data_IF_246795853097
#
_entry.id   IF_246795853097
#
_cell.length_a   1.000
_cell.length_b   1.000
_cell.length_c   1.000
_cell.angle_alpha   90.00
_cell.angle_beta   90.00
_cell.angle_gamma   90.00
#
_symmetry.space_group_name_H-M   'P 1'
#
loop_
_entity.id
_entity.type
_entity.pdbx_description
1 polymer ?
#
# COMPACT_ATOMS: atom_id res chain seq x y z
N UNK A 1 -5.02 14.54 16.19
CA UNK A 1 -3.77 14.70 15.13
C UNK A 1 -2.93 13.41 14.83
N UNK A 2 -4.14 12.80 13.30
CA UNK A 2 -3.59 11.86 13.61
C UNK A 2 -2.22 11.59 12.00
N UNK A 3 -2.45 12.78 11.14
CA UNK A 3 -1.59 13.19 10.09
C UNK A 3 -0.23 12.70 10.19
N UNK A 4 -0.10 13.36 11.19
CA UNK A 4 1.72 13.50 11.60
C UNK A 4 2.27 12.24 11.52
N UNK A 5 1.94 11.50 12.37
CA UNK A 5 2.12 9.93 12.62
C UNK A 5 2.20 8.94 11.02
N UNK A 6 1.20 9.27 10.23
CA UNK A 6 1.80 8.67 8.89
C UNK A 6 2.35 8.71 8.20
N UNK A 7 2.57 10.08 7.83
CA UNK A 7 3.74 10.91 7.11
C UNK A 7 5.17 10.59 7.58
N UNK A 8 5.42 10.20 8.91
CA UNK A 8 6.29 9.63 8.90
C UNK A 8 6.80 8.24 8.97
N UNK A 9 5.23 7.54 9.12
CA UNK A 9 5.83 5.86 8.48
C UNK A 9 5.73 5.69 7.03
N UNK A 10 5.72 6.40 6.63
CA UNK A 10 5.49 6.97 4.75
C UNK A 10 7.12 6.69 4.50
N UNK A 11 7.66 7.52 5.04
CA UNK A 11 9.12 8.06 4.94
C UNK A 11 9.88 6.86 5.26
N UNK A 12 9.76 6.13 6.46
CA UNK A 12 10.04 5.23 7.20
C UNK A 12 10.41 3.91 6.14
N UNK A 13 8.79 3.75 6.13
CA UNK A 13 9.10 2.21 5.08
C UNK A 13 9.51 2.24 3.54
N UNK A 14 9.14 3.48 2.92
CA UNK A 14 9.69 3.89 1.84
C UNK A 14 11.22 3.33 1.78
N UNK A 15 11.78 4.38 3.03
CA UNK A 15 13.09 4.02 3.10
C UNK A 15 13.41 2.66 3.13
N UNK A 16 12.93 1.94 3.80
CA UNK A 16 13.26 0.33 4.33
C UNK A 16 12.82 -0.43 3.30
N UNK A 17 11.76 0.23 2.36
CA UNK A 17 11.88 -0.54 1.57
C UNK A 17 12.94 -0.60 0.24
N UNK A 18 13.37 0.57 -0.11
CA UNK A 18 14.45 1.22 -0.59
C UNK A 18 15.71 0.17 -0.54
N UNK A 19 16.05 -0.20 0.63
CA UNK A 19 17.02 -0.02 1.77
C UNK A 19 17.00 -2.48 1.34
N UNK A 20 16.07 -2.39 1.50
CA UNK A 20 15.62 -3.85 1.83
C UNK A 20 15.90 -4.51 0.20
N UNK A 21 15.67 -3.77 -0.91
CA UNK A 21 15.08 -4.17 -2.33
C UNK A 21 17.05 -3.84 -2.54
N UNK A 22 17.57 -2.78 -2.23
CA UNK A 22 19.44 -2.73 -2.25
C UNK A 22 19.86 -3.77 -1.75
N UNK A 23 19.64 -4.10 -0.19
CA UNK A 23 20.46 -5.44 -0.45
C UNK A 23 19.88 -6.23 -0.69
N UNK A 24 18.79 -6.74 -1.97
CA UNK A 24 19.02 -8.50 -2.20
C UNK A 24 18.11 -8.97 -1.51
N UNK A 25 17.12 -8.44 -0.33
CA UNK A 25 16.15 -8.83 0.73
C UNK A 25 15.28 -10.18 0.24
N UNK A 26 14.71 -11.05 0.57
CA UNK A 26 13.75 -11.62 0.03
C UNK A 26 12.48 -10.93 -0.18
N UNK A 27 11.63 -11.88 -1.17
CA UNK A 27 10.41 -10.78 -1.93
C UNK A 27 9.63 -11.12 -0.63
N UNK A 28 9.18 -11.99 0.13
CA UNK A 28 8.48 -12.06 1.27
C UNK A 28 8.52 -11.08 2.28
N UNK A 29 9.12 -10.62 2.72
CA UNK A 29 9.88 -9.21 3.30
C UNK A 29 9.10 -7.99 2.38
N UNK A 30 9.41 -7.99 1.17
CA UNK A 30 9.31 -6.77 0.28
C UNK A 30 7.88 -6.92 0.08
N UNK A 31 6.65 -8.03 0.26
CA UNK A 31 5.84 -7.60 0.83
C UNK A 31 5.42 -7.47 1.48
N UNK A 32 5.78 -7.82 2.66
CA UNK A 32 5.46 -7.55 4.27
C UNK A 32 5.53 -5.79 3.95
N UNK A 33 6.55 -5.23 3.61
CA UNK A 33 7.05 -4.07 3.85
C UNK A 33 6.33 -3.00 2.98
N UNK A 34 5.91 -3.73 1.59
CA UNK A 34 5.11 -2.76 0.71
C UNK A 34 3.83 -2.73 1.45
N UNK A 35 3.52 -3.90 2.26
CA UNK A 35 1.65 -3.90 2.80
C UNK A 35 1.69 -2.61 3.78
N UNK A 36 2.55 -2.59 4.81
CA UNK A 36 2.74 -1.53 5.77
C UNK A 36 2.52 -0.01 5.15
N UNK A 37 3.85 -0.17 3.80
CA UNK A 37 3.48 1.45 3.52
C UNK A 37 2.21 1.55 2.71
N UNK A 38 1.29 0.74 1.68
CA UNK A 38 0.12 0.64 1.29
C UNK A 38 -1.20 0.77 2.68
N UNK A 39 -0.62 0.65 3.63
CA UNK A 39 -1.81 1.07 4.91
C UNK A 39 -1.47 2.76 5.57
N UNK A 40 -0.33 2.95 5.16
CA UNK A 40 0.17 4.04 5.67
C UNK A 40 -0.49 5.15 4.44
N UNK A 41 -0.50 4.82 3.46
CA UNK A 41 -1.45 5.78 2.20
C UNK A 41 -2.46 6.14 2.08
N UNK A 42 -3.27 4.44 2.62
CA UNK A 42 -4.80 4.34 2.78
C UNK A 42 -5.79 5.18 3.96
N UNK A 43 -4.57 5.29 4.46
CA UNK A 43 -5.02 6.10 6.13
C UNK A 43 -4.92 7.46 5.80
N UNK A 44 -4.40 8.10 5.21
CA UNK A 44 -3.70 9.21 3.88
C UNK A 44 -4.72 9.59 2.93
N UNK A 45 -5.66 8.66 2.52
CA UNK A 45 -6.79 8.61 1.52
C UNK A 45 -5.70 8.98 0.07
N UNK A 46 -4.48 8.65 0.02
CA UNK A 46 -3.75 8.32 -1.07
C UNK A 46 -3.71 6.90 -1.68
N UNK A 47 -4.99 6.56 -2.10
CA UNK A 47 -5.67 5.54 -2.80
C UNK A 47 -4.56 4.90 -4.64
N UNK A 48 -4.40 5.68 -5.19
CA UNK A 48 -3.90 5.29 -6.16
C UNK A 48 -2.16 4.88 -5.60
N UNK A 49 -0.96 5.35 -4.96
CA UNK A 49 -0.04 5.09 -4.76
C UNK A 49 -0.33 3.57 -3.91
N UNK A 50 -1.39 3.57 -3.06
CA UNK A 50 -1.73 2.02 -1.91
C UNK A 50 -2.13 0.85 -2.90
N UNK A 51 -2.90 1.23 -3.80
CA UNK A 51 -3.08 0.20 -5.02
C UNK A 51 -2.21 -0.66 -5.78
N UNK A 52 -1.17 0.98 -6.23
CA UNK A 52 -0.07 0.10 -6.92
C UNK A 52 1.37 -0.74 -6.14
N UNK A 53 0.94 -0.58 -4.51
CA UNK A 53 1.88 -1.31 -3.88
C UNK A 53 0.84 -2.93 -3.21
N UNK A 54 -0.31 -2.49 -3.51
CA UNK A 54 -0.87 -3.93 -3.13
C UNK A 54 -0.49 -4.68 -3.91
N UNK A 55 -0.74 -3.90 -5.51
CA UNK A 55 -0.16 -5.19 -6.23
C UNK A 55 0.54 -5.78 -6.71
N UNK A 56 1.79 -4.89 -6.69
CA UNK A 56 3.18 -5.36 -6.24
C UNK A 56 3.40 -6.14 -4.89
N UNK A 57 2.74 -6.54 -3.97
CA UNK A 57 2.68 -7.15 -2.91
C UNK A 57 2.62 -8.77 -2.82
N UNK A 58 1.03 -8.48 -3.72
CA UNK A 58 -0.03 -9.62 -4.36
C UNK A 58 0.78 -10.65 -5.16
N UNK A 59 2.34 -9.78 -6.15
CA UNK A 59 2.77 -10.68 -7.00
C UNK A 59 3.62 -11.59 -6.39
N UNK A 60 4.14 -11.52 -5.16
CA UNK A 60 5.14 -11.90 -4.21
C UNK A 60 4.84 -12.54 -3.24
N UNK A 61 3.38 -12.12 -2.13
CA UNK A 61 2.72 -13.18 -1.26
C UNK A 61 1.75 -14.18 -1.61
N UNK A 62 1.95 -15.11 -0.75
CA UNK A 62 1.02 -16.47 -0.78
C UNK A 62 0.53 -16.82 1.06
N UNK A 63 -0.33 -17.37 0.70
CA UNK A 63 -1.09 -18.16 1.87
C UNK A 63 -2.11 -16.45 2.78
N UNK A 64 -2.13 -16.96 4.16
CA UNK A 64 -2.57 -15.64 4.67
C UNK A 64 -2.59 -14.25 4.53
N UNK A 65 -0.80 -14.11 4.09
CA UNK A 65 -0.56 -12.71 4.22
C UNK A 65 -0.86 -12.03 2.51
N UNK A 66 -1.22 -13.12 1.70
CA UNK A 66 -1.88 -12.58 0.05
C UNK A 66 -3.40 -12.34 0.20
N UNK A 67 -3.95 -12.83 1.29
CA UNK A 67 -5.61 -12.78 1.43
C UNK A 67 -5.76 -11.80 2.15
N UNK A 68 -4.98 -11.28 3.39
CA UNK A 68 -5.29 -9.91 3.90
C UNK A 68 -4.56 -8.79 2.75
N UNK A 69 -3.71 -8.58 2.32
CA UNK A 69 -3.41 -7.66 0.86
C UNK A 69 -4.34 -7.76 0.05
N UNK A 70 -4.80 -8.93 -0.35
CA UNK A 70 -6.03 -8.92 -1.68
C UNK A 70 -7.36 -8.10 -0.40
N UNK A 71 -7.58 -8.27 0.68
CA UNK A 71 -9.14 -7.70 1.03
C UNK A 71 -9.01 -6.05 0.63
N UNK A 72 -7.21 -6.10 1.07
CA UNK A 72 -7.37 -4.44 1.33
C UNK A 72 -7.24 -3.95 -0.21
N UNK A 73 -7.12 -4.08 -1.41
CA UNK A 73 -6.87 -4.01 -2.39
C UNK A 73 -8.15 -4.25 -3.21
N UNK A 74 -8.88 -4.97 -2.62
CA UNK A 74 -10.40 -4.69 -2.80
C UNK A 74 -11.02 -3.32 -2.61
N UNK A 75 -10.92 -3.58 -1.39
CA UNK A 75 -11.53 -2.38 -0.49
C UNK A 75 -10.96 -0.94 -1.38
N UNK A 76 -9.60 -0.91 -2.24
CA UNK A 76 -9.05 0.42 -2.12
C UNK A 76 -9.65 0.32 -4.00
N UNK A 77 -10.07 -1.06 -4.50
CA UNK A 77 -10.71 -0.92 -6.13
C UNK A 77 -12.12 -0.30 -5.96
N UNK A 78 -12.84 -0.41 -5.17
CA UNK A 78 -14.62 0.27 -4.72
C UNK A 78 -14.29 1.39 -4.27
N UNK A 79 -13.45 1.44 -3.28
CA UNK A 79 -12.93 2.95 -3.31
C UNK A 79 -13.13 3.73 -4.71
N UNK A 80 -11.71 3.27 -5.47
CA UNK A 80 -11.42 4.35 -6.62
C UNK A 80 -12.56 3.96 -7.59
N UNK A 81 -13.20 2.98 -7.70
CA UNK A 81 -14.74 2.92 -8.37
C UNK A 81 -15.64 3.95 -8.41
N UNK A 82 -15.90 4.34 -6.52
CA UNK A 82 -15.77 5.59 -6.16
C UNK A 82 -15.48 7.06 -6.69
N UNK A 83 -14.31 6.83 -6.41
CA UNK A 83 -13.48 8.27 -7.05
C UNK A 83 -13.73 8.27 -8.62
N UNK A 84 -13.87 7.18 -9.39
CA UNK A 84 -13.96 7.20 -10.75
C UNK A 84 -15.26 7.88 -11.12
N UNK A 85 -16.24 7.17 -10.10
CA UNK A 85 -17.76 7.99 -10.04
C UNK A 85 -17.17 9.46 -9.37
N UNK A 86 -16.34 9.83 -9.10
CA UNK A 86 -16.52 11.13 -9.05
C UNK A 86 -14.91 12.10 -9.44
N UNK A 87 -16.07 12.19 -10.28
CA UNK A 87 -16.31 13.79 -10.85
C UNK A 87 -16.33 14.01 -12.14
N UNK A 88 -17.29 15.11 -12.39
CA UNK A 88 -16.90 16.29 -12.61
C UNK A 88 -17.82 17.11 -12.01
N UNK A 89 -17.41 18.02 -11.54
CA UNK A 89 -18.11 19.08 -10.90
C UNK A 89 -18.33 19.91 -9.45
N UNK A 90 -17.23 21.07 -9.73
CA UNK A 90 -17.42 22.64 -10.13
C UNK A 90 -16.10 22.96 -10.05
#
# INVERSE_FOLDING_TARGET
MAGGNYAYAEQFFERALKEWRAGGGSKAEEGSLITQLGKAYEVQRKFEPAYDLYMQALNNLTGQEYDEVYAAFLYLNERMGAFTKKEPGY
#
